data_IF_540672445179
#
_entry.id   IF_540672445179
#
_cell.length_a   1.000
_cell.length_b   1.000
_cell.length_c   1.000
_cell.angle_alpha   90.00
_cell.angle_beta   90.00
_cell.angle_gamma   90.00
#
_symmetry.space_group_name_H-M   'P 1'
#
loop_
_entity.id
_entity.type
_entity.pdbx_description
1 polymer ?
#
# COMPACT_ATOMS: atom_id res chain seq x y z
N UNK A 1 -15.01 -9.91 -6.72
CA UNK A 1 -13.75 -9.65 -7.38
C UNK A 1 -12.75 -10.38 -6.93
N UNK A 2 -12.30 -10.94 -6.65
CA UNK A 2 -10.79 -11.77 -6.36
C UNK A 2 -10.15 -10.91 -6.93
N UNK A 3 -9.04 -10.24 -5.97
CA UNK A 3 -7.95 -9.24 -6.62
C UNK A 3 -6.93 -10.09 -7.16
N UNK A 4 -5.60 -9.48 -7.88
CA UNK A 4 -4.45 -10.23 -8.58
C UNK A 4 -3.88 -11.05 -7.43
N UNK A 5 -3.53 -11.82 -8.00
CA UNK A 5 -2.78 -12.87 -6.79
C UNK A 5 -1.31 -12.87 -6.79
N UNK A 6 -0.76 -11.52 -7.06
CA UNK A 6 0.50 -11.27 -6.51
C UNK A 6 0.79 -12.58 -5.72
N UNK A 7 2.32 -13.09 -6.05
CA UNK A 7 2.98 -13.96 -5.08
C UNK A 7 4.04 -12.30 -4.14
N UNK A 8 3.84 -12.94 -2.83
CA UNK A 8 4.74 -12.25 -1.92
C UNK A 8 5.09 -13.12 -1.06
N UNK A 9 6.48 -13.08 -0.98
CA UNK A 9 6.55 -13.73 0.59
C UNK A 9 5.97 -13.97 1.78
N UNK A 10 6.05 -14.68 2.07
CA UNK A 10 4.89 -15.49 3.81
C UNK A 10 5.69 -13.87 4.68
N UNK A 11 6.85 -13.87 4.82
CA UNK A 11 7.11 -12.85 5.84
C UNK A 11 5.88 -11.40 5.83
N UNK A 12 6.24 -11.31 4.50
CA UNK A 12 5.36 -10.07 3.75
C UNK A 12 4.21 -10.19 4.10
N UNK A 13 3.26 -10.99 4.09
CA UNK A 13 1.88 -11.07 4.82
C UNK A 13 1.77 -10.77 6.24
N UNK A 14 2.61 -11.77 6.82
CA UNK A 14 2.94 -11.01 8.46
C UNK A 14 3.39 -10.05 8.97
N UNK A 15 4.01 -9.31 8.22
CA UNK A 15 4.82 -8.08 8.46
C UNK A 15 3.56 -6.94 8.05
N UNK A 16 2.40 -7.12 6.80
CA UNK A 16 1.91 -6.22 6.79
C UNK A 16 0.37 -6.35 7.91
N UNK A 17 0.29 -7.68 8.07
CA UNK A 17 -0.69 -7.58 9.50
C UNK A 17 -0.21 -7.27 11.38
N UNK A 18 0.80 -6.71 11.09
CA UNK A 18 1.31 -6.07 12.09
C UNK A 18 1.80 -4.79 11.87
N UNK A 19 1.90 -4.15 10.43
CA UNK A 19 1.28 -2.54 9.96
C UNK A 19 0.14 -2.20 10.37
N UNK A 20 -1.03 -3.26 10.06
CA UNK A 20 -2.32 -3.11 10.18
C UNK A 20 -3.07 -2.80 12.07
N UNK A 21 -1.96 -3.11 12.66
CA UNK A 21 -1.78 -3.34 14.26
C UNK A 21 -1.10 -1.74 14.71
N UNK A 22 -0.21 -1.25 13.83
CA UNK A 22 0.58 -0.59 14.47
C UNK A 22 0.29 0.44 13.55
N UNK A 23 -0.83 1.26 13.01
CA UNK A 23 -0.76 2.68 12.29
C UNK A 23 -0.58 3.90 13.28
N UNK A 24 -0.26 4.48 12.37
CA UNK A 24 0.18 6.17 12.53
C UNK A 24 -1.38 6.59 12.55
N UNK A 25 -1.15 8.04 13.66
CA UNK A 25 -2.42 8.74 13.58
C UNK A 25 -3.34 9.06 12.38
N UNK A 26 -2.18 9.55 11.14
CA UNK A 26 -2.89 9.98 10.20
C UNK A 26 -3.41 8.77 9.30
N UNK A 27 -2.56 7.84 9.26
CA UNK A 27 -2.71 6.26 8.60
C UNK A 27 -4.05 6.01 9.07
N UNK A 28 -4.79 6.35 10.26
CA UNK A 28 -5.49 6.07 11.01
C UNK A 28 -7.07 6.92 10.41
N UNK A 29 -6.51 7.72 10.80
CA UNK A 29 -7.90 8.54 10.13
C UNK A 29 -7.92 8.71 8.40
N UNK A 30 -7.22 8.55 8.27
CA UNK A 30 -7.32 8.48 6.28
C UNK A 30 -7.81 6.91 6.44
N UNK A 31 -7.63 5.95 7.11
CA UNK A 31 -8.14 4.73 6.82
C UNK A 31 -9.75 4.83 7.16
N UNK A 32 -9.87 5.13 8.14
CA UNK A 32 -11.66 5.52 8.38
C UNK A 32 -12.31 6.32 7.02
N UNK A 33 -11.64 7.46 6.37
CA UNK A 33 -12.53 7.92 5.24
C UNK A 33 -12.50 6.79 3.90
N UNK A 34 -11.53 5.72 3.96
CA UNK A 34 -11.41 5.05 2.77
C UNK A 34 -11.87 3.67 3.25
N UNK A 35 -12.13 3.16 4.25
CA UNK A 35 -12.73 1.53 4.40
C UNK A 35 -14.35 2.11 4.28
N UNK A 36 -14.61 0.59 3.95
CA UNK A 36 -15.78 0.56 3.65
C UNK A 36 -16.47 1.17 2.31
N UNK A 37 -15.69 1.38 1.18
CA UNK A 37 -16.43 1.88 0.33
C UNK A 37 -16.76 3.44 0.11
N UNK A 38 -16.51 4.01 1.49
CA UNK A 38 -17.04 5.19 1.13
C UNK A 38 -16.56 6.37 0.50
N UNK A 39 -15.11 6.35 0.20
CA UNK A 39 -14.83 7.19 -1.40
C UNK A 39 -15.47 6.63 -2.09
N UNK A 40 -16.22 7.32 -2.71
CA UNK A 40 -17.19 7.31 -4.07
C UNK A 40 -17.77 5.71 -4.74
N UNK A 41 -17.95 4.83 -3.73
CA UNK A 41 -17.98 3.70 -3.70
C UNK A 41 -16.61 2.65 -3.91
N UNK A 42 -15.29 2.76 -4.43
CA UNK A 42 -14.08 2.39 -4.31
C UNK A 42 -13.40 1.75 -2.90
N UNK A 43 -12.95 0.50 -3.36
CA UNK A 43 -12.69 -0.72 -2.58
C UNK A 43 -11.27 -0.20 -2.38
N UNK A 44 -10.97 0.32 -1.05
CA UNK A 44 -9.35 0.37 -0.60
C UNK A 44 -8.87 -0.50 0.29
N UNK A 45 -7.54 -0.85 0.60
CA UNK A 45 -6.72 -2.41 1.16
C UNK A 45 -5.84 -1.42 2.05
N UNK A 46 -6.02 -1.77 3.19
CA UNK A 46 -4.24 -1.25 3.87
C UNK A 46 -3.46 -2.07 4.35
N UNK A 47 -1.89 -1.51 4.07
CA UNK A 47 -1.23 -2.01 4.13
C UNK A 47 -1.27 -3.28 3.29
N UNK A 48 -1.29 -2.70 2.22
CA UNK A 48 -1.28 -3.79 1.14
C UNK A 48 0.10 -4.41 0.64
N UNK A 49 0.62 -5.37 0.52
CA UNK A 49 1.77 -6.11 -0.10
C UNK A 49 1.86 -5.83 -1.54
N UNK A 50 2.74 -4.85 -2.29
CA UNK A 50 2.87 -5.15 -3.69
C UNK A 50 4.45 -5.64 -4.06
N UNK A 51 4.64 -6.66 -5.26
CA UNK A 51 5.76 -6.77 -5.21
C UNK A 51 6.64 -7.40 -3.59
N UNK A 52 7.80 -6.69 -3.39
CA UNK A 52 8.58 -7.18 -2.66
C UNK A 52 8.07 -5.90 -1.61
N UNK A 53 7.20 -4.87 -1.70
CA UNK A 53 7.00 -3.75 -0.62
C UNK A 53 5.73 -3.88 -0.24
N UNK A 54 5.35 -3.11 0.84
CA UNK A 54 4.35 -2.79 1.41
C UNK A 54 3.82 -1.40 1.02
N UNK A 55 2.27 -1.16 0.45
CA UNK A 55 1.81 0.11 0.19
C UNK A 55 0.95 0.38 1.69
N UNK A 56 0.83 1.52 2.05
CA UNK A 56 -0.45 2.42 3.01
C UNK A 56 -1.61 1.82 2.88
N UNK A 57 -2.16 2.48 1.12
CA UNK A 57 -3.53 2.17 0.69
C UNK A 57 -3.40 2.02 -0.62
N UNK A 58 -4.15 0.92 -1.07
CA UNK A 58 -4.32 0.37 -2.28
C UNK A 58 -5.54 0.27 -2.79
N UNK A 59 -6.31 0.86 -4.15
CA UNK A 59 -7.48 0.37 -4.87
C UNK A 59 -7.50 -0.03 -6.10
N UNK A 60 -7.54 -1.47 -5.88
CA UNK A 60 -7.28 -2.39 -7.51
C UNK A 60 -8.38 -1.50 -8.41
N UNK A 61 -9.45 -1.12 -8.09
CA UNK A 61 -10.45 -0.28 -9.45
C UNK A 61 -9.82 0.49 -9.71
N UNK A 62 -8.37 1.45 -9.67
CA UNK A 62 -7.74 2.31 -9.92
C UNK A 62 -6.54 2.46 -10.21
N UNK A 63 -6.14 1.14 -9.68
CA UNK A 63 -4.61 0.82 -10.04
C UNK A 63 -4.21 2.16 -9.02
N UNK A 64 -4.59 2.77 -7.86
CA UNK A 64 -4.18 3.58 -7.03
C UNK A 64 -3.53 3.36 -5.40
N UNK A 65 -1.89 3.31 -5.32
CA UNK A 65 -1.44 3.59 -4.16
C UNK A 65 -1.10 5.05 -3.59
N UNK A 66 -1.69 4.90 -2.48
CA UNK A 66 -1.40 5.80 -1.40
C UNK A 66 -0.25 5.87 -0.86
N UNK A 67 0.46 6.61 -0.17
CA UNK A 67 1.80 6.39 1.13
C UNK A 67 1.18 7.45 1.65
N UNK A 68 1.33 7.43 3.19
CA UNK A 68 1.14 9.00 4.05
C UNK A 68 2.75 9.13 4.26
N UNK A 69 3.52 9.99 3.85
CA UNK A 69 4.66 10.99 4.27
C UNK A 69 4.19 11.05 5.51
N UNK A 70 4.61 10.44 6.64
CA UNK A 70 5.28 10.47 8.19
C UNK A 70 5.83 11.25 8.09
N UNK A 71 6.32 12.73 8.08
CA UNK A 71 7.95 13.01 8.49
C UNK A 71 8.52 12.39 9.46
N UNK A 72 8.77 11.25 9.19
CA UNK A 72 10.13 10.46 10.10
C UNK A 72 10.33 9.26 8.63
N UNK A 73 10.75 10.19 7.37
CA UNK A 73 12.09 9.09 6.90
C UNK A 73 13.41 8.82 7.15
N UNK A 74 13.41 8.18 8.58
CA UNK A 74 14.38 7.92 9.03
C UNK A 74 15.08 6.59 9.86
N UNK A 75 13.74 5.77 9.40
CA UNK A 75 14.28 4.14 9.60
C UNK A 75 14.98 3.75 8.05
N UNK A 76 16.31 2.99 8.06
CA UNK A 76 16.79 2.60 6.67
C UNK A 76 16.11 1.79 6.13
N UNK A 77 15.27 1.63 6.02
CA UNK A 77 14.04 1.20 4.51
C UNK A 77 13.85 2.33 3.73
N UNK A 78 13.37 3.64 4.38
CA UNK A 78 13.23 4.49 3.49
C UNK A 78 14.27 4.81 2.17
N UNK A 79 15.59 4.98 3.10
CA UNK A 79 16.69 5.34 2.52
C UNK A 79 17.14 4.81 1.20
N UNK A 80 16.67 3.22 0.97
CA UNK A 80 16.75 2.75 -0.42
C UNK A 80 15.40 3.27 -1.43
N UNK A 81 15.03 4.09 -0.83
CA UNK A 81 13.73 4.35 -1.71
C UNK A 81 13.49 5.57 -2.83
N UNK A 82 14.92 6.18 -3.00
CA UNK A 82 14.91 7.01 -4.00
C UNK A 82 15.70 6.91 -5.12
N UNK A 83 16.32 5.87 -5.32
CA UNK A 83 16.89 5.45 -6.36
C UNK A 83 16.06 4.69 -8.02
N UNK A 84 14.91 4.25 -7.36
CA UNK A 84 14.22 3.41 -8.57
C UNK A 84 12.55 3.93 -8.86
N UNK A 85 12.57 5.46 -8.62
CA UNK A 85 11.53 5.90 -8.85
C UNK A 85 11.42 5.98 -10.25
N UNK A 86 11.69 5.22 -11.60
CA UNK A 86 11.13 5.12 -12.38
C UNK A 86 10.11 4.02 -12.28
N UNK A 87 8.80 4.36 -11.99
CA UNK A 87 7.95 3.27 -12.71
C UNK A 87 8.02 2.53 -14.05
N UNK A 88 8.65 1.49 -14.50
CA UNK A 88 8.63 1.01 -15.40
C UNK A 88 7.30 0.92 -15.82
N UNK A 89 7.14 2.07 -17.21
CA UNK A 89 5.40 2.00 -17.58
C UNK A 89 4.55 0.16 -17.58
N UNK A 90 4.02 0.41 -16.50
CA UNK A 90 3.30 -0.96 -16.83
C UNK A 90 3.36 -1.39 -18.13
N UNK A 91 4.02 -1.93 -18.96
CA UNK A 91 3.93 -3.16 -20.08
C UNK A 91 2.56 -3.17 -19.98
N UNK A 92 1.74 -3.21 -21.35
CA UNK A 92 0.57 -3.57 -21.69
C UNK A 92 0.74 -5.18 -21.45
N UNK A 93 -0.54 -5.31 -20.53
CA UNK A 93 -0.82 -6.47 -20.54
C UNK A 93 -2.24 -6.61 -21.28
N UNK A 94 -2.34 -7.11 -22.28
CA UNK A 94 -3.59 -7.47 -23.01
C UNK A 94 -4.64 -8.22 -22.44
#
# INVERSE_FOLDING_TARGET
MRSPSFKYSRNLKDYARNLRRRQTDAERLLWWRLRNRQLAGFKFRRQFPIADYIVDFYCDEKKLAIEVDGGQHTTPKYRQYDIKRTYPRVSHFD
#
